data_IF_045681563753
#
_entry.id   IF_045681563753
#
_cell.length_a   1.000
_cell.length_b   1.000
_cell.length_c   1.000
_cell.angle_alpha   90.00
_cell.angle_beta   90.00
_cell.angle_gamma   90.00
#
_symmetry.space_group_name_H-M   'P 1'
#
loop_
_entity.id
_entity.type
_entity.pdbx_description
1 polymer ?
#
# COMPACT_ATOMS: atom_id res chain seq x y z
N UNK A 1 8.18 -12.21 -21.25
CA UNK A 1 7.59 -13.97 -21.10
C UNK A 1 6.91 -13.48 -19.74
N UNK A 2 5.41 -13.74 -19.94
CA UNK A 2 4.46 -13.91 -18.71
C UNK A 2 4.32 -15.47 -18.60
N UNK A 3 4.66 -15.57 -17.01
CA UNK A 3 4.70 -16.93 -16.63
C UNK A 3 3.15 -17.54 -16.42
N UNK A 4 2.77 -18.50 -16.33
CA UNK A 4 1.38 -19.00 -16.07
C UNK A 4 0.86 -18.96 -14.78
N UNK A 5 2.08 -18.34 -13.87
CA UNK A 5 1.66 -17.96 -12.19
C UNK A 5 0.94 -16.92 -11.86
N UNK A 6 1.16 -16.01 -12.86
CA UNK A 6 0.96 -14.61 -12.74
C UNK A 6 -0.63 -14.28 -13.89
N UNK A 7 -1.74 -14.68 -12.84
CA UNK A 7 -2.46 -14.44 -13.68
C UNK A 7 -3.58 -12.84 -13.13
N UNK A 8 -2.56 -11.80 -13.60
CA UNK A 8 -3.57 -10.33 -13.80
C UNK A 8 -4.28 -10.92 -15.11
N UNK A 9 -5.48 -10.27 -14.97
CA UNK A 9 -6.08 -10.39 -16.28
C UNK A 9 -6.02 -8.90 -17.23
N UNK A 10 -5.22 -7.78 -16.44
CA UNK A 10 -4.88 -6.23 -17.24
C UNK A 10 -3.64 -5.96 -16.67
N UNK A 11 -3.10 -5.23 -17.42
CA UNK A 11 -2.05 -4.30 -16.87
C UNK A 11 -2.12 -3.55 -16.29
N UNK A 12 -3.25 -2.68 -16.24
CA UNK A 12 -3.63 -1.91 -15.36
C UNK A 12 -3.63 -2.11 -13.67
N UNK A 13 -4.28 -2.77 -13.50
CA UNK A 13 -4.56 -3.68 -12.39
C UNK A 13 -3.02 -4.17 -11.76
N UNK A 14 -1.97 -4.56 -12.76
CA UNK A 14 -0.77 -5.45 -12.39
C UNK A 14 0.03 -3.66 -11.92
N UNK A 15 -0.18 -2.50 -12.79
CA UNK A 15 0.52 -1.66 -12.54
C UNK A 15 0.33 -0.88 -11.33
N UNK A 16 -1.31 -0.73 -10.78
CA UNK A 16 -1.36 -0.49 -9.52
C UNK A 16 -0.99 -1.12 -8.18
N UNK A 17 -0.75 -2.85 -8.77
CA UNK A 17 -0.26 -3.31 -7.46
C UNK A 17 1.69 -3.08 -7.58
N UNK A 18 2.40 -2.55 -8.66
CA UNK A 18 3.26 -2.48 -8.85
C UNK A 18 3.91 -1.01 -8.40
N UNK A 19 2.90 -0.14 -8.24
CA UNK A 19 2.29 1.41 -7.66
C UNK A 19 2.52 1.16 -6.44
N UNK A 20 2.09 0.24 -6.09
CA UNK A 20 1.87 0.30 -4.15
C UNK A 20 3.06 -0.59 -3.97
N UNK A 21 3.70 -1.19 -4.44
CA UNK A 21 4.90 -2.07 -4.07
C UNK A 21 5.94 -1.12 -3.93
N UNK A 22 6.40 -0.53 -4.90
CA UNK A 22 7.47 0.69 -5.31
C UNK A 22 6.74 1.88 -4.38
N UNK A 23 5.82 2.08 -3.73
CA UNK A 23 5.03 3.19 -2.94
C UNK A 23 5.17 4.20 -3.93
N UNK A 24 5.01 4.92 -5.05
CA UNK A 24 4.79 5.41 -5.97
C UNK A 24 4.03 6.66 -5.39
N UNK A 25 4.38 7.76 -5.81
CA UNK A 25 3.26 9.31 -5.01
C UNK A 25 2.17 9.12 -6.42
N UNK A 26 2.47 8.98 -7.47
CA UNK A 26 1.64 9.14 -8.97
C UNK A 26 1.81 8.01 -9.24
N UNK A 27 0.82 7.35 -10.05
CA UNK A 27 0.45 5.92 -10.91
C UNK A 27 -0.16 6.52 -12.46
N UNK A 28 0.90 6.54 -13.80
CA UNK A 28 0.20 7.36 -14.83
C UNK A 28 -0.17 5.67 -16.05
N UNK A 29 -1.06 5.68 -16.45
CA UNK A 29 -1.98 5.13 -17.16
C UNK A 29 -2.27 5.56 -18.34
N UNK A 30 -0.84 5.26 -19.00
CA UNK A 30 -0.78 5.72 -20.80
C UNK A 30 -2.23 4.84 -21.76
N UNK A 31 -2.93 5.27 -22.24
CA UNK A 31 -3.92 4.60 -23.30
C UNK A 31 -4.10 5.33 -24.38
N UNK A 32 -5.09 4.99 -25.30
CA UNK A 32 -5.62 5.69 -27.01
C UNK A 32 -6.98 6.52 -26.18
N UNK A 33 -7.29 6.77 -25.16
CA UNK A 33 -8.21 7.96 -24.66
C UNK A 33 -7.32 9.05 -23.76
N UNK A 34 -7.83 10.39 -24.19
CA UNK A 34 -7.51 11.66 -23.64
C UNK A 34 -7.86 11.29 -22.00
N UNK A 35 -8.65 10.34 -21.56
CA UNK A 35 -8.93 10.60 -20.08
C UNK A 35 -10.50 10.49 -20.10
N UNK A 36 -11.02 10.16 -18.77
CA UNK A 36 -12.51 9.63 -18.74
C UNK A 36 -13.18 10.82 -19.04
N UNK A 37 -14.48 10.49 -19.54
CA UNK A 37 -15.73 11.38 -19.59
C UNK A 37 -16.83 10.83 -18.90
N UNK A 38 -17.74 11.93 -18.93
CA UNK A 38 -19.12 11.60 -18.29
C UNK A 38 -19.86 10.17 -18.75
N UNK A 39 -19.82 10.20 -20.05
CA UNK A 39 -19.68 8.93 -20.90
C UNK A 39 -19.10 8.76 -22.10
N UNK A 40 -19.34 7.68 -23.00
CA UNK A 40 -18.62 7.18 -24.15
C UNK A 40 -18.74 8.10 -24.97
N UNK A 41 -17.59 8.99 -25.37
CA UNK A 41 -17.91 10.42 -26.80
C UNK A 41 -18.11 9.65 -27.84
N UNK A 42 -17.90 8.56 -28.14
CA UNK A 42 -17.95 7.85 -29.44
C UNK A 42 -20.09 7.84 -29.52
N UNK A 43 -20.53 7.79 -28.49
CA UNK A 43 -21.93 7.22 -28.33
C UNK A 43 -22.91 8.51 -27.40
N UNK A 44 -22.29 9.04 -27.42
CA UNK A 44 -22.72 9.98 -26.24
C UNK A 44 -22.54 11.84 -26.77
N UNK A 45 -22.55 12.62 -28.05
CA UNK A 45 -21.77 13.95 -28.22
C UNK A 45 -21.79 14.47 -27.08
N UNK A 46 -23.20 14.21 -26.04
CA UNK A 46 -22.69 15.59 -24.61
C UNK A 46 -21.54 15.00 -23.59
N UNK A 47 -21.02 13.95 -23.70
CA UNK A 47 -20.27 13.46 -23.19
C UNK A 47 -18.89 14.59 -22.31
N UNK A 48 -18.94 14.80 -21.78
CA UNK A 48 -18.12 15.88 -20.72
C UNK A 48 -16.91 15.17 -20.59
N UNK A 49 -15.29 15.84 -20.07
CA UNK A 49 -14.16 15.40 -20.41
C UNK A 49 -13.99 15.76 -18.96
N UNK A 50 -13.75 14.58 -17.99
CA UNK A 50 -13.40 14.98 -16.74
C UNK A 50 -12.04 15.34 -16.17
N UNK A 51 -11.94 16.60 -15.58
CA UNK A 51 -10.68 16.27 -15.49
C UNK A 51 -9.77 16.33 -14.09
N UNK A 52 -10.67 16.23 -13.05
CA UNK A 52 -10.27 15.58 -12.12
C UNK A 52 -11.52 14.84 -11.35
N UNK A 53 -10.84 13.83 -10.23
CA UNK A 53 -12.00 13.58 -9.64
C UNK A 53 -11.35 12.66 -8.29
N UNK A 54 -12.18 12.22 -7.25
CA UNK A 54 -11.68 11.42 -6.28
C UNK A 54 -11.42 9.64 -6.71
N UNK A 55 -10.67 9.21 -6.54
CA UNK A 55 -10.01 8.03 -6.74
C UNK A 55 -11.02 7.14 -6.22
N UNK A 56 -11.77 6.02 -6.28
CA UNK A 56 -12.88 5.07 -5.82
C UNK A 56 -14.06 5.69 -5.42
N UNK A 57 -14.51 6.62 -5.96
CA UNK A 57 -15.85 7.43 -6.28
C UNK A 57 -16.27 6.88 -6.94
N UNK A 58 -18.08 5.81 -6.27
CA UNK A 58 -18.94 4.96 -6.93
C UNK A 58 -19.03 5.68 -8.73
N UNK A 59 -19.06 6.86 -9.09
CA UNK A 59 -19.92 7.26 -10.45
C UNK A 59 -18.79 7.19 -11.03
N UNK A 60 -17.72 6.98 -11.39
CA UNK A 60 -17.01 7.26 -11.90
C UNK A 60 -16.61 5.12 -12.53
N UNK A 61 -16.64 4.65 -11.83
CA UNK A 61 -17.75 3.07 -12.62
C UNK A 61 -19.14 3.25 -13.41
N UNK A 62 -19.84 4.12 -13.26
CA UNK A 62 -21.01 4.21 -14.18
C UNK A 62 -20.48 4.28 -15.18
N UNK A 63 -19.61 6.12 -15.02
CA UNK A 63 -19.49 6.93 -16.64
C UNK A 63 -18.44 5.57 -16.91
N UNK A 64 -17.72 5.31 -16.41
CA UNK A 64 -16.79 4.15 -17.52
C UNK A 64 -17.54 2.81 -17.97
N UNK A 65 -18.84 2.68 -17.71
CA UNK A 65 -19.68 1.95 -19.02
C UNK A 65 -20.20 1.02 -17.68
N UNK A 66 -20.44 1.08 -16.34
CA UNK A 66 -20.86 0.04 -15.38
C UNK A 66 -20.89 -1.05 -15.40
N UNK A 67 -21.59 -1.96 -14.86
CA UNK A 67 -21.49 -3.37 -14.32
C UNK A 67 -22.01 -4.62 -15.38
N UNK A 68 -22.31 -4.36 -17.34
CA UNK A 68 -22.71 -4.46 -18.27
C UNK A 68 -21.31 -4.48 -18.91
N UNK A 69 -20.54 -3.68 -19.09
CA UNK A 69 -19.59 -3.92 -19.88
C UNK A 69 -18.62 -4.76 -19.99
N UNK A 70 -18.03 -5.62 -20.96
CA UNK A 70 -17.38 -6.76 -21.00
C UNK A 70 -16.15 -6.55 -20.33
N UNK A 71 -16.07 -6.78 -18.97
CA UNK A 71 -14.74 -7.33 -18.29
C UNK A 71 -13.55 -8.34 -19.31
N UNK A 72 -12.98 -7.53 -19.38
CA UNK A 72 -12.17 -8.60 -20.47
C UNK A 72 -11.78 -7.43 -21.43
N UNK A 73 -10.12 -7.30 -21.07
CA UNK A 73 -8.93 -6.57 -22.18
C UNK A 73 -9.22 -5.01 -22.41
N UNK A 74 -9.11 -4.38 -20.93
CA UNK A 74 -8.39 -3.05 -20.75
C UNK A 74 -9.03 -1.55 -21.26
N UNK A 75 -10.51 -2.01 -21.05
CA UNK A 75 -11.07 -0.81 -20.63
C UNK A 75 -11.46 0.67 -20.17
N UNK A 76 -11.81 1.30 -19.79
CA UNK A 76 -11.92 2.66 -19.34
C UNK A 76 -12.17 2.01 -17.82
N UNK A 77 -13.34 0.97 -17.71
CA UNK A 77 -13.42 0.86 -16.05
C UNK A 77 -11.96 -0.45 -15.61
N UNK A 78 -11.42 -0.69 -16.23
CA UNK A 78 -10.23 -1.21 -15.60
C UNK A 78 -8.78 -0.42 -15.28
N UNK A 79 -9.17 0.46 -15.81
CA UNK A 79 -8.33 1.95 -15.35
C UNK A 79 -8.60 2.85 -14.05
N UNK A 80 -10.45 2.96 -13.90
CA UNK A 80 -11.03 3.40 -12.81
C UNK A 80 -10.71 2.21 -11.58
N UNK A 81 -10.49 0.93 -11.58
CA UNK A 81 -10.20 0.10 -10.24
C UNK A 81 -9.06 -0.73 -10.61
N UNK A 82 -8.00 -0.36 -11.15
CA UNK A 82 -6.70 0.15 -10.63
C UNK A 82 -6.22 1.28 -9.89
N UNK A 83 -6.82 3.33 -10.49
CA UNK A 83 -7.01 3.81 -9.70
C UNK A 83 -7.40 3.75 -8.17
N UNK A 84 -8.51 3.21 -8.12
CA UNK A 84 -9.35 2.86 -6.81
C UNK A 84 -8.25 1.86 -6.04
N UNK A 85 -7.58 1.04 -6.61
CA UNK A 85 -6.50 0.25 -5.79
C UNK A 85 -4.83 0.87 -5.58
N UNK A 86 -4.56 1.61 -6.51
CA UNK A 86 -3.26 2.74 -6.12
C UNK A 86 -3.83 3.62 -5.37
N UNK A 87 -5.11 4.21 -4.90
CA UNK A 87 -5.36 5.02 -4.11
C UNK A 87 -5.30 4.19 -2.83
N UNK A 88 -5.54 3.04 -3.00
CA UNK A 88 -5.47 2.98 -1.84
C UNK A 88 -4.12 2.76 -0.83
N UNK A 89 -2.93 2.82 -1.49
CA UNK A 89 -1.43 2.96 -0.62
C UNK A 89 -1.39 4.48 -0.47
N UNK A 90 -1.70 5.66 -1.26
CA UNK A 90 -1.92 6.95 -1.10
C UNK A 90 -1.64 7.76 -2.82
N UNK A 91 -1.32 6.64 -3.48
CA UNK A 91 -0.76 6.80 -4.99
C UNK A 91 -2.22 7.55 -5.97
N UNK A 92 -1.93 8.89 -6.05
CA UNK A 92 -2.88 9.21 -7.26
C UNK A 92 -2.61 9.05 -8.50
N UNK A 93 -3.69 8.72 -9.34
CA UNK A 93 -3.57 7.98 -11.02
C UNK A 93 -4.19 9.05 -11.90
N UNK A 94 -2.74 9.53 -12.99
CA UNK A 94 -3.50 9.85 -14.24
C UNK A 94 -3.65 8.72 -15.12
N UNK A 95 -4.82 9.15 -15.92
CA UNK A 95 -4.95 8.72 -16.81
C UNK A 95 -4.84 9.56 -18.60
N UNK A 96 -4.16 9.50 -19.56
CA UNK A 96 -3.56 10.34 -20.33
C UNK A 96 -2.84 9.87 -21.54
N UNK A 97 -3.34 10.05 -22.51
CA UNK A 97 -3.42 9.94 -24.27
C UNK A 97 -1.71 9.40 -24.14
N UNK A 98 -1.71 7.70 -24.42
CA UNK A 98 0.14 7.86 -24.35
C UNK A 98 0.49 8.05 -25.73
N UNK A 99 0.07 8.78 -27.11
CA UNK A 99 0.53 9.29 -28.33
C UNK A 99 0.61 11.13 -28.21
N UNK A 100 0.09 12.01 -26.48
CA UNK A 100 0.43 13.38 -26.71
C UNK A 100 2.52 13.42 -26.44
N UNK A 101 2.76 14.09 -27.22
CA UNK A 101 4.22 14.87 -27.31
C UNK A 101 4.54 14.79 -26.21
N UNK A 102 5.50 14.21 -24.95
CA UNK A 102 6.13 14.70 -23.85
C UNK A 102 5.71 14.50 -23.05
N UNK A 103 4.49 13.86 -23.23
CA UNK A 103 2.97 13.73 -22.02
C UNK A 103 3.62 13.33 -20.42
N UNK A 104 5.25 12.42 -20.12
CA UNK A 104 5.71 12.24 -19.15
C UNK A 104 6.73 13.56 -18.69
N UNK A 105 6.79 14.05 -19.26
CA UNK A 105 7.90 15.44 -19.06
C UNK A 105 6.92 16.22 -18.62
N UNK A 106 5.74 16.71 -19.24
CA UNK A 106 4.63 17.99 -19.28
C UNK A 106 3.93 17.33 -17.96
N UNK A 107 3.58 15.94 -17.53
CA UNK A 107 2.89 15.67 -16.33
C UNK A 107 4.25 15.93 -15.09
N UNK A 108 5.11 15.53 -15.36
CA UNK A 108 6.53 15.81 -14.33
C UNK A 108 6.42 17.77 -13.72
N UNK A 109 5.80 18.39 -14.87
CA UNK A 109 6.31 20.11 -14.99
C UNK A 109 4.93 20.19 -14.18
N UNK A 110 3.67 19.33 -13.97
CA UNK A 110 2.40 20.27 -13.71
C UNK A 110 1.36 20.54 -14.43
N UNK A 111 2.19 19.73 -15.62
CA UNK A 111 0.76 20.35 -16.27
C UNK A 111 -0.57 18.98 -16.60
N UNK A 112 -1.45 20.14 -16.27
CA UNK A 112 -2.78 19.04 -16.42
C UNK A 112 -3.51 18.54 -17.46
N UNK A 113 -2.50 17.28 -18.08
CA UNK A 113 -3.01 16.45 -19.12
C UNK A 113 -3.44 15.44 -18.85
N UNK A 114 -4.81 14.84 -19.28
CA UNK A 114 -5.86 14.04 -19.15
C UNK A 114 -6.47 14.12 -17.54
N UNK A 115 -6.99 12.87 -17.22
CA UNK A 115 -7.82 12.67 -15.58
C UNK A 115 -6.86 12.37 -14.85
N UNK A 116 -6.63 13.53 -13.33
CA UNK A 116 -6.45 12.99 -12.50
C UNK A 116 -7.57 12.53 -11.62
N UNK A 117 -7.05 11.37 -10.98
CA UNK A 117 -7.68 10.63 -9.74
C UNK A 117 -7.14 10.47 -8.81
N UNK A 118 -7.66 11.44 -7.61
CA UNK A 118 -6.81 12.05 -6.22
C UNK A 118 -6.90 11.08 -5.30
N UNK A 119 -6.10 10.57 -4.86
CA UNK A 119 -5.89 9.20 -3.80
C UNK A 119 -6.39 10.40 -2.63
N UNK A 120 -7.25 10.52 -1.83
CA UNK A 120 -7.80 10.52 -0.42
C UNK A 120 -7.16 10.10 0.72
N UNK A 121 -6.43 9.32 1.12
CA UNK A 121 -6.17 8.76 1.96
C UNK A 121 -4.28 8.79 2.21
N UNK A 122 -3.99 9.37 3.37
CA UNK A 122 -2.40 9.94 3.64
C UNK A 122 -1.62 8.87 3.30
N UNK A 123 -0.62 8.63 2.24
CA UNK A 123 0.39 7.76 2.08
C UNK A 123 0.40 6.66 3.06
N UNK A 124 0.91 7.07 4.36
CA UNK A 124 1.47 6.94 5.61
C UNK A 124 0.04 5.66 6.41
N UNK A 125 -1.16 6.61 5.91
CA UNK A 125 -2.51 5.67 6.83
C UNK A 125 -2.46 4.85 5.61
N UNK A 126 -2.72 5.08 4.47
CA UNK A 126 -3.05 3.81 3.48
C UNK A 126 -2.14 2.42 3.39
N UNK A 127 -0.68 3.01 3.54
CA UNK A 127 0.18 2.08 3.50
C UNK A 127 -0.47 0.93 4.97
N UNK A 128 -0.46 1.18 6.06
CA UNK A 128 -0.76 0.95 7.65
C UNK A 128 -2.13 0.38 7.09
N UNK A 129 -3.05 0.56 6.34
CA UNK A 129 -4.40 -0.11 6.25
C UNK A 129 -4.08 -1.04 5.53
N UNK A 130 -3.45 -1.36 3.97
CA UNK A 130 -2.62 -2.32 3.30
C UNK A 130 -2.03 -3.09 4.21
N UNK A 131 -0.85 -2.96 4.72
CA UNK A 131 -0.42 -4.09 6.08
C UNK A 131 -1.34 -4.65 6.53
N UNK A 132 -2.33 -3.98 6.85
CA UNK A 132 -3.08 -5.00 8.17
C UNK A 132 -4.03 -5.93 7.06
N UNK A 133 -4.53 -5.65 5.95
CA UNK A 133 -5.26 -6.56 5.23
C UNK A 133 -5.10 -7.59 4.09
N UNK A 134 -3.80 -7.30 3.60
CA UNK A 134 -3.42 -7.72 2.23
C UNK A 134 -2.31 -8.54 2.78
N UNK A 135 -0.69 -8.35 3.88
CA UNK A 135 -0.40 -9.66 4.12
C UNK A 135 -0.14 -10.79 5.12
N UNK A 136 0.02 -11.87 4.74
CA UNK A 136 0.29 -12.95 5.30
C UNK A 136 0.58 -12.75 6.80
N UNK A 137 0.68 -12.89 7.54
CA UNK A 137 1.33 -13.24 8.86
C UNK A 137 2.48 -14.41 8.89
N UNK A 138 3.46 -13.66 9.03
CA UNK A 138 5.05 -15.44 8.78
C UNK A 138 4.81 -15.35 10.57
N UNK A 139 5.25 -14.68 11.62
CA UNK A 139 5.34 -14.74 12.94
C UNK A 139 4.32 -13.95 14.08
N UNK A 140 4.69 -13.88 15.05
CA UNK A 140 4.63 -13.13 16.04
C UNK A 140 5.59 -12.30 17.14
N UNK A 141 5.79 -11.50 17.76
CA UNK A 141 6.14 -11.06 18.84
C UNK A 141 5.50 -11.04 19.92
N UNK A 142 5.73 -11.30 21.16
CA UNK A 142 4.88 -10.95 22.52
C UNK A 142 5.63 -9.73 22.77
N UNK A 143 4.59 -9.17 23.48
CA UNK A 143 4.94 -7.59 24.19
C UNK A 143 5.07 -7.93 26.19
N UNK A 144 5.36 -6.81 26.68
CA UNK A 144 4.93 -6.83 28.57
C UNK A 144 4.10 -5.36 28.08
N UNK A 145 3.77 -5.66 28.96
CA UNK A 145 2.12 -4.54 29.55
C UNK A 145 2.59 -3.13 29.08
N UNK A 146 3.29 -2.69 29.59
CA UNK A 146 4.67 -1.49 29.05
C UNK A 146 4.65 -1.11 27.71
N UNK A 147 5.30 -2.07 27.07
CA UNK A 147 5.63 -1.95 25.71
C UNK A 147 4.15 -1.90 24.93
N UNK A 148 3.22 -2.94 25.27
CA UNK A 148 1.61 -2.92 24.93
C UNK A 148 0.96 -1.47 25.01
N UNK A 149 1.19 -0.99 26.17
CA UNK A 149 0.80 0.62 26.66
C UNK A 149 1.29 1.80 25.91
N UNK A 150 2.61 1.89 25.37
CA UNK A 150 2.92 2.48 24.36
C UNK A 150 2.75 2.69 22.87
N UNK A 151 2.47 1.04 22.73
CA UNK A 151 1.87 1.09 21.44
C UNK A 151 0.82 1.56 20.97
N UNK A 152 -0.24 1.24 21.81
CA UNK A 152 -1.29 1.72 21.89
C UNK A 152 -1.65 3.18 21.88
N UNK A 153 -1.32 3.97 22.81
CA UNK A 153 -1.15 5.20 23.64
C UNK A 153 -0.26 6.30 22.47
N UNK A 154 0.52 5.75 22.66
CA UNK A 154 1.79 6.84 22.09
C UNK A 154 2.01 7.00 20.65
N UNK A 155 1.58 5.59 20.19
CA UNK A 155 1.98 5.12 18.63
C UNK A 155 3.46 5.11 18.47
N UNK A 156 4.10 4.35 19.65
CA UNK A 156 6.00 4.29 19.31
C UNK A 156 5.96 3.25 18.29
N UNK A 157 7.53 3.24 17.90
CA UNK A 157 8.17 1.93 17.77
C UNK A 157 7.89 0.60 18.39
N UNK A 158 7.89 -0.40 18.04
CA UNK A 158 8.46 -1.29 18.70
C UNK A 158 9.61 -1.55 18.99
N UNK A 159 10.24 -1.75 20.37
CA UNK A 159 11.82 -1.96 20.60
C UNK A 159 11.95 -3.35 21.48
N UNK A 160 12.90 -3.98 21.35
CA UNK A 160 13.36 -5.36 21.32
C UNK A 160 13.16 -5.40 22.71
N UNK A 161 13.46 -4.50 23.80
CA UNK A 161 13.80 -4.29 25.12
C UNK A 161 12.30 -4.79 25.31
N UNK A 162 11.10 -4.36 24.84
CA UNK A 162 9.70 -4.91 25.46
C UNK A 162 9.19 -5.82 24.44
N UNK A 163 10.00 -6.70 24.09
CA UNK A 163 9.80 -8.12 23.93
C UNK A 163 10.07 -9.09 24.67
N UNK A 164 8.94 -10.13 25.22
CA UNK A 164 9.13 -11.27 25.68
C UNK A 164 9.52 -12.45 24.82
N UNK A 165 9.07 -12.69 24.18
CA UNK A 165 9.17 -13.89 23.31
C UNK A 165 8.95 -13.56 21.74
N UNK A 166 9.11 -14.39 20.80
CA UNK A 166 9.30 -14.39 19.65
C UNK A 166 8.84 -15.98 18.97
N UNK A 167 7.54 -15.96 18.14
CA UNK A 167 6.99 -17.10 17.85
C UNK A 167 7.22 -17.12 15.90
N UNK A 168 7.02 -18.59 15.62
CA UNK A 168 7.09 -18.77 14.47
C UNK A 168 8.54 -18.12 13.56
N UNK A 169 8.96 -18.32 12.04
CA UNK A 169 10.06 -18.32 11.40
C UNK A 169 9.17 -16.93 10.03
N UNK A 170 10.18 -15.82 10.75
CA UNK A 170 10.01 -14.85 9.77
C UNK A 170 11.47 -14.15 9.60
N UNK A 171 11.58 -13.76 7.85
CA UNK A 171 12.63 -12.79 7.62
C UNK A 171 12.59 -11.23 7.77
N UNK A 172 13.69 -10.55 7.46
CA UNK A 172 13.57 -8.98 7.75
C UNK A 172 12.53 -8.50 6.51
N UNK A 173 11.61 -7.60 6.51
CA UNK A 173 10.44 -6.92 5.88
C UNK A 173 8.98 -7.71 5.82
N UNK A 174 9.19 -8.95 6.80
CA UNK A 174 8.12 -9.84 6.36
C UNK A 174 6.71 -9.17 7.71
N UNK A 175 6.14 -9.38 7.48
CA UNK A 175 4.65 -9.00 8.17
C UNK A 175 4.61 -9.89 9.74
N UNK A 176 4.90 -9.44 11.14
CA UNK A 176 4.45 -9.89 12.10
C UNK A 176 3.46 -9.52 12.68
N UNK A 177 2.60 -10.32 13.66
CA UNK A 177 1.69 -9.62 14.79
C UNK A 177 2.26 -9.52 16.05
N UNK A 178 2.11 -8.22 16.59
CA UNK A 178 2.59 -8.29 18.15
C UNK A 178 1.50 -8.39 19.00
N UNK A 179 1.57 -9.25 20.18
CA UNK A 179 0.63 -9.76 20.74
C UNK A 179 1.07 -9.24 22.16
N UNK A 180 0.12 -8.69 22.80
CA UNK A 180 -0.09 -8.56 24.77
C UNK A 180 0.47 -9.76 24.96
N UNK A 181 0.29 -9.99 26.62
CA UNK A 181 0.89 -10.91 27.82
C UNK A 181 -0.44 -11.49 27.73
N UNK A 182 -2.01 -11.59 27.55
CA UNK A 182 -2.55 -12.48 27.20
C UNK A 182 -2.64 -13.37 25.62
N UNK A 183 -2.40 -12.86 25.03
CA UNK A 183 -1.37 -13.40 24.14
C UNK A 183 -2.67 -12.54 22.26
N UNK A 184 -3.32 -11.95 22.97
CA UNK A 184 -4.68 -10.82 22.07
C UNK A 184 -3.40 -10.12 20.76
N UNK A 185 -3.50 -10.31 19.67
CA UNK A 185 -3.22 -9.51 18.65
C UNK A 185 -3.54 -7.95 18.99
N UNK A 186 -2.48 -6.61 18.97
CA UNK A 186 -2.52 -5.63 19.32
C UNK A 186 -1.53 -4.75 18.12
N UNK A 187 -1.66 -5.38 17.40
CA UNK A 187 -0.73 -4.51 16.14
C UNK A 187 -0.17 -5.55 15.21
N UNK A 188 0.14 -4.99 14.02
CA UNK A 188 1.29 -5.43 12.65
C UNK A 188 1.87 -5.20 12.32
N UNK A 189 3.46 -5.66 11.85
CA UNK A 189 4.10 -4.43 11.45
C UNK A 189 5.37 -5.21 10.30
N UNK A 190 5.93 -4.59 9.92
CA UNK A 190 7.28 -5.17 9.37
C UNK A 190 8.37 -5.38 9.96
N UNK A 191 8.82 -6.49 9.87
CA UNK A 191 9.79 -6.89 10.82
C UNK A 191 11.25 -6.18 10.44
N UNK A 192 11.95 -5.91 11.48
CA UNK A 192 13.26 -4.75 10.85
C UNK A 192 14.53 -6.14 11.25
N UNK A 193 14.15 -7.04 11.88
CA UNK A 193 14.59 -8.47 12.05
C UNK A 193 14.23 -9.88 11.69
N UNK A 194 15.07 -10.70 11.10
CA UNK A 194 14.43 -12.03 11.14
C UNK A 194 14.41 -12.95 12.35
N UNK A 195 13.34 -13.47 12.46
CA UNK A 195 13.12 -14.61 13.60
C UNK A 195 14.69 -14.97 14.75
N UNK A 196 15.46 -15.27 14.24
CA UNK A 196 16.70 -16.01 14.88
C UNK A 196 17.38 -14.42 15.53
N UNK A 197 17.62 -13.40 14.55
CA UNK A 197 17.97 -12.46 15.33
C UNK A 197 17.15 -11.40 16.89
N UNK A 198 15.72 -11.66 16.45
CA UNK A 198 14.66 -11.07 17.39
C UNK A 198 14.48 -11.98 18.76
N UNK A 199 14.84 -12.96 18.23
CA UNK A 199 15.28 -14.00 19.05
C UNK A 199 16.11 -13.51 20.64
N UNK A 200 17.39 -13.28 19.96
CA UNK A 200 19.15 -12.65 20.42
C UNK A 200 18.69 -11.31 21.43
N UNK A 201 17.89 -10.54 20.31
CA UNK A 201 17.73 -9.11 20.64
C UNK A 201 16.49 -9.36 22.03
N UNK A 202 15.64 -10.28 21.79
CA UNK A 202 14.53 -9.87 22.92
C UNK A 202 15.01 -9.42 24.44
N UNK A 203 14.35 -8.93 25.07
CA UNK A 203 14.62 -7.74 26.33
C UNK A 203 16.16 -7.41 26.18
N UNK A 204 16.97 -6.79 25.45
CA UNK A 204 17.63 -6.46 25.38
C UNK A 204 17.88 -4.44 25.09
N UNK A 205 18.66 -3.63 25.43
CA UNK A 205 18.62 -2.91 25.11
C UNK A 205 19.53 -2.58 23.32
N UNK A 206 19.40 -1.25 22.76
CA UNK A 206 20.07 -1.30 21.72
C UNK A 206 21.50 -0.92 21.53
N UNK A 207 21.83 -0.67 22.80
CA UNK A 207 23.14 -0.40 22.78
C UNK A 207 23.75 -2.27 22.80
N UNK A 208 23.07 -3.12 22.85
CA UNK A 208 24.09 -4.43 22.99
C UNK A 208 24.34 -4.93 21.60
N UNK A 209 23.33 -4.15 20.94
CA UNK A 209 22.81 -4.76 19.37
C UNK A 209 23.88 -5.07 19.02
N UNK A 210 25.20 -4.31 17.98
CA UNK A 210 26.18 -4.61 17.89
C UNK A 210 27.15 -5.83 18.36
N UNK A 211 27.66 -5.87 19.50
CA UNK A 211 27.95 -6.77 19.96
C UNK A 211 27.03 -7.93 19.92
N UNK A 212 25.93 -8.42 20.09
CA UNK A 212 24.78 -9.55 19.83
C UNK A 212 24.73 -10.09 18.34
N UNK A 213 24.61 -9.50 17.54
CA UNK A 213 24.67 -9.43 15.99
C UNK A 213 25.86 -9.07 14.68
N UNK A 214 26.90 -8.52 15.68
CA UNK A 214 28.09 -7.87 14.66
C UNK A 214 27.84 -7.14 14.02
N UNK A 215 27.03 -6.12 14.35
CA UNK A 215 26.73 -4.86 12.94
C UNK A 215 25.64 -4.28 13.23
N UNK A 216 25.93 -3.12 13.00
CA UNK A 216 25.53 -1.72 13.11
C UNK A 216 23.57 -2.11 12.69
N UNK A 217 22.34 -1.92 13.23
CA UNK A 217 21.39 -2.01 12.52
C UNK A 217 20.13 -0.73 12.86
N UNK A 218 18.85 -1.40 12.97
CA UNK A 218 17.40 -0.27 13.40
C UNK A 218 18.04 -0.23 15.29
N UNK A 219 17.33 0.64 15.84
CA UNK A 219 17.39 0.43 16.93
C UNK A 219 15.40 -0.59 17.29
N UNK A 220 15.31 -0.51 16.25
CA UNK A 220 13.42 -0.72 16.54
C UNK A 220 13.19 -2.24 16.05
N UNK A 221 12.55 -3.22 16.48
CA UNK A 221 11.54 -4.18 15.88
C UNK A 221 11.00 -3.99 15.18
N UNK A 222 9.80 -3.21 14.83
CA UNK A 222 8.81 -2.56 14.13
C UNK A 222 8.74 -1.34 14.43
N UNK A 223 9.08 -0.22 12.88
CA UNK A 223 9.66 0.93 12.86
C UNK A 223 7.68 1.37 12.92
N UNK A 224 7.45 2.60 14.08
CA UNK A 224 6.24 3.08 14.42
C UNK A 224 5.36 3.54 12.91
N UNK A 225 5.88 3.82 11.49
CA UNK A 225 5.43 3.81 10.51
C UNK A 225 5.25 2.75 9.61
N UNK A 226 5.62 1.79 10.46
CA UNK A 226 5.61 0.02 9.62
C UNK A 226 4.51 -0.84 10.36
N UNK A 227 3.81 0.02 11.82
CA UNK A 227 3.25 -0.44 12.30
C UNK A 227 1.68 -0.34 12.47
N UNK A 228 0.93 -0.60 12.66
CA UNK A 228 -0.53 -0.62 12.61
C UNK A 228 -1.28 -1.44 13.43
N UNK A 229 -2.37 -0.54 14.19
CA UNK A 229 -2.78 -0.98 15.60
C UNK A 229 -4.04 -2.36 15.07
N UNK A 230 -4.23 -3.57 15.44
CA UNK A 230 -5.46 -4.23 15.10
C UNK A 230 -6.25 -4.55 15.95
N UNK A 231 -6.39 -3.99 17.21
CA UNK A 231 -7.29 -4.10 18.15
C UNK A 231 -8.14 -2.58 18.30
N UNK A 232 -9.61 -2.56 18.23
CA UNK A 232 -10.56 -1.94 18.57
C UNK A 232 -10.15 -1.17 19.73
N UNK A 233 -9.97 0.21 19.59
CA UNK A 233 -10.51 0.81 20.72
C UNK A 233 -11.27 0.80 21.58
#
# INVERSE_FOLDING_TARGET
>A
MVTDEIKFGDNDTLGALVANLVEADAYIILTDQKGLYTADPRRDPAAQFVHEARAGDPTLEAMAGGAGSSIGKGGMITKILAAKRAAGSGASTVIAWGREPDVLLRLAQGEAIGTLLVAQTAKTQARKQWMADHLQLRGAVLVDEGAALKLRTEGKSLLPIGMTAVEGDFSRGDVIAVRDTTGAEIARGLANYASAEARLLCRKPSSEFERLLGYTAEAEMVHRDNLVLTGAA
#
